data_IF_281142994265
#
_entry.id   IF_281142994265
#
_cell.length_a   1.000
_cell.length_b   1.000
_cell.length_c   1.000
_cell.angle_alpha   90.00
_cell.angle_beta   90.00
_cell.angle_gamma   90.00
#
_symmetry.space_group_name_H-M   'P 1'
#
loop_
_entity.id
_entity.type
_entity.pdbx_description
1 polymer ?
#
# COMPACT_ATOMS: atom_id res chain seq x y z
N UNK A 1 10.90 -16.31 -4.25
CA UNK A 1 11.36 -17.92 -3.39
C UNK A 1 11.11 -19.16 -4.21
N UNK A 2 11.87 -20.22 -4.64
CA UNK A 2 11.61 -21.10 -5.16
C UNK A 2 10.97 -22.12 -4.91
N UNK A 3 11.74 -22.29 -3.50
CA UNK A 3 11.10 -23.22 -2.62
C UNK A 3 9.75 -23.08 -1.84
N UNK A 4 9.22 -22.06 -1.52
CA UNK A 4 8.16 -21.83 -0.66
C UNK A 4 7.06 -20.54 -1.38
N UNK A 5 7.58 -19.81 -2.49
CA UNK A 5 6.85 -19.24 -2.86
C UNK A 5 6.74 -17.67 -2.26
N UNK A 6 7.70 -17.75 -1.15
CA UNK A 6 7.88 -15.95 -0.81
C UNK A 6 8.50 -15.24 -1.56
N UNK A 7 7.96 -13.94 -1.04
CA UNK A 7 8.56 -13.02 -2.33
C UNK A 7 9.48 -12.19 -0.86
N UNK A 8 10.63 -12.37 -1.35
CA UNK A 8 11.96 -11.97 -0.96
C UNK A 8 12.46 -10.60 -1.76
N UNK A 9 12.69 -9.67 -0.69
CA UNK A 9 13.84 -8.35 -1.56
C UNK A 9 14.71 -9.24 -2.31
N UNK A 10 15.20 -8.20 -3.27
CA UNK A 10 16.42 -8.56 -4.11
C UNK A 10 17.75 -8.70 -3.82
N UNK A 11 17.82 -8.43 -2.69
CA UNK A 11 19.22 -8.08 -1.64
C UNK A 11 19.45 -9.22 -0.46
N UNK A 12 18.73 -10.09 -0.45
CA UNK A 12 18.24 -11.21 0.73
C UNK A 12 18.80 -12.28 -0.30
N UNK A 13 20.15 -13.17 0.55
CA UNK A 13 20.49 -14.33 0.05
C UNK A 13 20.29 -15.39 0.77
N UNK A 14 18.67 -14.96 1.69
CA UNK A 14 17.89 -16.20 2.08
C UNK A 14 16.54 -15.62 2.36
N UNK A 15 15.60 -17.04 2.09
CA UNK A 15 14.04 -16.61 2.43
C UNK A 15 13.83 -16.60 4.36
N UNK A 16 13.07 -15.60 4.06
CA UNK A 16 12.68 -14.85 5.50
C UNK A 16 12.03 -15.92 6.65
N UNK A 17 10.62 -17.02 5.41
CA UNK A 17 9.93 -17.78 5.78
C UNK A 17 10.52 -19.78 6.02
N UNK A 18 10.66 -19.71 4.73
CA UNK A 18 11.68 -20.88 5.09
C UNK A 18 12.79 -21.83 5.24
N UNK A 19 13.69 -20.15 5.35
CA UNK A 19 15.32 -20.05 5.53
C UNK A 19 16.35 -20.76 4.37
N UNK A 20 15.25 -21.13 3.05
CA UNK A 20 15.99 -21.92 1.77
C UNK A 20 16.68 -20.74 1.41
N UNK A 21 18.40 -20.96 0.55
CA UNK A 21 18.97 -20.04 0.12
C UNK A 21 18.49 -19.21 -1.41
N UNK A 22 18.63 -18.09 -1.52
CA UNK A 22 17.98 -17.34 -2.90
C UNK A 22 19.21 -17.34 -3.92
N UNK A 23 19.16 -17.90 -4.66
CA UNK A 23 20.37 -17.81 -5.84
C UNK A 23 20.55 -16.37 -5.90
N UNK A 24 21.33 -15.80 -5.65
CA UNK A 24 21.81 -14.73 -6.74
C UNK A 24 22.31 -14.01 -7.34
N UNK A 25 21.78 -14.31 -8.47
CA UNK A 25 22.13 -13.38 -10.22
C UNK A 25 22.48 -12.39 -10.06
N UNK A 26 23.33 -11.72 -9.47
CA UNK A 26 24.04 -10.38 -9.62
C UNK A 26 25.76 -10.36 -9.45
N UNK A 27 26.16 -10.72 -9.94
CA UNK A 27 27.36 -10.84 -9.79
C UNK A 27 27.83 -10.88 -11.39
N UNK A 28 27.87 -9.67 -12.41
CA UNK A 28 27.52 -9.25 -13.71
C UNK A 28 28.36 -7.76 -13.93
N UNK A 29 28.79 -7.26 -13.91
CA UNK A 29 29.37 -5.96 -14.50
C UNK A 29 28.62 -5.29 -14.44
N UNK A 30 29.41 -4.11 -14.15
CA UNK A 30 29.23 -2.48 -14.15
C UNK A 30 31.05 -1.95 -13.91
N UNK A 31 31.64 -1.25 -15.16
CA UNK A 31 32.59 -0.80 -15.26
C UNK A 31 33.24 0.03 -14.04
N UNK A 32 34.46 -0.28 -13.75
CA UNK A 32 35.31 0.01 -13.01
C UNK A 32 35.97 1.30 -14.03
N UNK A 33 35.29 3.01 -13.10
CA UNK A 33 35.74 4.19 -13.42
C UNK A 33 35.76 4.70 -12.23
N UNK A 34 36.39 6.15 -11.25
CA UNK A 34 35.67 6.72 -10.39
C UNK A 34 36.34 6.28 -9.15
N UNK A 35 37.01 5.24 -8.76
CA UNK A 35 37.55 4.82 -7.21
C UNK A 35 39.27 5.37 -7.12
N UNK A 36 39.22 6.87 -6.98
CA UNK A 36 39.96 7.65 -6.75
C UNK A 36 39.57 9.04 -6.30
N UNK A 37 38.99 9.17 -4.86
CA UNK A 37 39.67 10.02 -3.86
C UNK A 37 38.77 10.06 -3.03
N UNK A 38 39.09 9.54 -1.38
CA UNK A 38 38.67 9.73 -0.71
C UNK A 38 39.04 8.66 0.47
N UNK A 39 40.29 8.35 0.81
CA UNK A 39 40.74 7.97 2.19
C UNK A 39 40.32 8.77 3.46
N UNK A 40 40.21 8.57 4.19
CA UNK A 40 40.46 9.04 5.52
C UNK A 40 39.68 9.75 5.93
N UNK A 41 38.73 9.83 7.13
CA UNK A 41 38.76 10.15 8.75
C UNK A 41 38.10 9.20 9.14
N UNK A 42 38.71 8.86 9.97
CA UNK A 42 38.22 7.27 11.04
C UNK A 42 37.98 8.44 12.46
N UNK A 43 36.65 8.06 12.88
CA UNK A 43 36.56 8.67 14.42
C UNK A 43 35.63 7.72 14.78
N UNK A 44 36.44 7.39 16.33
CA UNK A 44 35.38 6.48 16.98
C UNK A 44 34.26 6.36 17.19
N UNK A 45 33.75 5.01 17.62
CA UNK A 45 32.95 4.90 18.67
C UNK A 45 32.07 5.51 19.46
N UNK A 46 30.87 5.61 18.92
CA UNK A 46 30.14 5.57 19.69
C UNK A 46 28.55 4.71 19.49
N UNK A 47 28.80 3.30 19.95
CA UNK A 47 27.68 2.76 20.28
C UNK A 47 26.33 3.50 21.04
N UNK A 48 25.54 3.83 19.81
CA UNK A 48 24.23 4.56 20.45
C UNK A 48 23.49 3.24 20.00
N UNK A 49 23.31 2.51 21.30
CA UNK A 49 22.17 1.23 20.81
C UNK A 49 20.58 2.01 20.17
N UNK A 50 20.71 1.70 18.95
CA UNK A 50 19.37 2.18 18.37
C UNK A 50 18.26 0.59 18.76
N UNK A 51 18.03 0.18 20.20
CA UNK A 51 17.06 -0.69 20.68
C UNK A 51 15.95 -0.20 20.99
N UNK A 52 15.22 -0.04 19.78
CA UNK A 52 13.47 -0.39 20.19
C UNK A 52 12.73 0.90 20.53
N UNK A 53 12.24 1.56 19.32
CA UNK A 53 11.05 2.49 19.43
C UNK A 53 11.07 2.75 17.67
N UNK A 54 10.95 1.59 17.16
CA UNK A 54 10.56 2.07 15.57
C UNK A 54 8.85 1.95 15.27
N UNK A 55 8.17 2.16 16.38
CA UNK A 55 6.69 2.10 16.39
C UNK A 55 6.13 3.83 16.99
N UNK A 56 6.53 4.49 16.72
CA UNK A 56 5.75 5.92 16.97
C UNK A 56 5.52 6.78 15.57
N UNK A 57 6.42 6.19 14.14
CA UNK A 57 6.88 7.20 13.32
C UNK A 57 5.62 7.52 12.25
N UNK A 58 5.06 5.80 11.67
CA UNK A 58 4.41 5.92 10.56
C UNK A 58 3.00 6.68 10.39
N UNK A 59 2.64 7.06 11.78
CA UNK A 59 0.87 7.45 11.47
C UNK A 59 1.09 9.70 11.27
N UNK A 60 2.48 9.84 12.43
CA UNK A 60 2.92 11.48 12.23
C UNK A 60 3.71 11.50 10.85
N UNK A 61 4.15 10.39 10.62
CA UNK A 61 5.12 10.77 9.39
C UNK A 61 4.20 10.88 8.09
N UNK A 62 2.82 9.39 8.40
CA UNK A 62 1.55 10.11 6.98
C UNK A 62 0.88 11.62 7.28
N UNK A 63 0.83 12.26 8.23
CA UNK A 63 0.30 13.28 8.67
C UNK A 63 1.12 14.94 7.92
N UNK A 64 2.71 14.75 8.45
CA UNK A 64 3.36 16.10 7.65
C UNK A 64 3.69 15.63 6.36
N UNK A 65 4.12 14.21 5.97
CA UNK A 65 4.52 13.89 4.74
C UNK A 65 3.34 14.16 3.39
N UNK A 66 2.15 13.40 4.22
CA UNK A 66 0.64 13.75 3.41
C UNK A 66 0.18 15.17 2.88
N UNK A 67 0.90 15.98 4.08
CA UNK A 67 0.49 17.67 3.68
C UNK A 67 1.31 18.06 2.52
N UNK A 68 2.48 17.51 2.45
CA UNK A 68 3.24 17.68 1.18
C UNK A 68 3.02 17.22 -0.31
N UNK A 69 2.33 16.00 -0.21
CA UNK A 69 1.93 14.63 -0.73
C UNK A 69 0.61 15.64 -1.33
N UNK A 70 -0.13 16.21 -0.66
CA UNK A 70 -1.31 16.36 -0.93
C UNK A 70 -1.07 17.95 -1.82
N UNK A 71 -0.29 18.58 -1.43
CA UNK A 71 0.56 19.99 -2.53
C UNK A 71 1.10 19.50 -3.53
N UNK A 72 1.71 17.86 -3.75
CA UNK A 72 2.53 18.07 -5.04
C UNK A 72 1.13 17.37 -5.81
N UNK A 73 0.19 16.57 -5.19
CA UNK A 73 -1.21 16.50 -6.21
C UNK A 73 -1.65 17.63 -7.17
N UNK A 74 -1.94 18.67 -5.76
CA UNK A 74 -2.51 19.86 -6.54
C UNK A 74 -1.99 20.70 -7.21
N UNK A 75 -0.43 20.60 -7.53
CA UNK A 75 0.50 20.85 -8.30
C UNK A 75 0.35 20.08 -9.95
N UNK A 76 -0.58 18.80 -9.43
CA UNK A 76 -0.48 17.99 -10.92
C UNK A 76 1.14 17.08 -10.72
N UNK A 77 1.66 17.07 -9.86
CA UNK A 77 3.56 16.31 -9.72
C UNK A 77 2.62 15.33 -9.41
N UNK A 78 1.74 14.70 -9.67
CA UNK A 78 1.83 12.86 -9.10
C UNK A 78 2.90 12.17 -8.93
N UNK A 79 3.73 11.62 -9.61
CA UNK A 79 5.01 10.90 -9.51
C UNK A 79 6.04 11.58 -8.12
N UNK A 80 6.15 12.35 -7.85
CA UNK A 80 6.63 13.28 -6.46
C UNK A 80 5.67 12.70 -5.49
N UNK A 81 3.98 12.92 -5.69
CA UNK A 81 3.79 12.87 -4.53
C UNK A 81 3.56 11.27 -4.00
N UNK A 82 3.69 10.37 -5.19
CA UNK A 82 3.74 8.72 -5.23
C UNK A 82 5.29 8.56 -4.54
N UNK A 83 6.45 8.85 -4.66
CA UNK A 83 7.59 8.62 -3.89
C UNK A 83 7.59 9.05 -2.81
N UNK A 84 7.03 9.95 -2.68
CA UNK A 84 6.86 10.53 -0.71
C UNK A 84 5.54 9.76 -0.27
N UNK A 85 4.80 8.96 -0.91
CA UNK A 85 3.22 8.26 -0.23
C UNK A 85 3.57 6.43 0.01
N UNK A 86 4.90 6.29 -1.14
CA UNK A 86 4.53 4.43 -1.52
C UNK A 86 4.99 4.13 0.10
N UNK A 87 6.38 4.37 0.76
CA UNK A 87 6.74 3.56 1.96
C UNK A 87 5.78 3.46 3.15
N UNK A 88 4.47 4.91 3.14
CA UNK A 88 3.90 4.67 4.20
C UNK A 88 2.77 3.82 4.00
N UNK A 89 2.55 4.24 2.78
CA UNK A 89 0.82 3.25 1.87
C UNK A 89 1.52 1.80 2.04
N UNK A 90 2.42 1.36 1.70
CA UNK A 90 3.35 -0.09 2.08
C UNK A 90 3.08 -0.50 3.38
N UNK A 91 3.42 -0.11 4.33
CA UNK A 91 3.56 -0.09 5.60
C UNK A 91 2.22 -0.49 6.28
N UNK A 92 1.21 0.92 5.78
CA UNK A 92 -0.14 0.59 6.10
C UNK A 92 -0.52 -0.72 5.47
N UNK A 93 -0.39 -0.99 4.37
CA UNK A 93 -0.97 -2.43 3.84
C UNK A 93 -0.22 -3.50 4.34
N UNK A 94 0.88 -3.48 5.06
CA UNK A 94 1.68 -4.66 5.10
C UNK A 94 1.21 -4.79 6.40
N UNK A 95 0.69 -3.90 7.35
CA UNK A 95 0.47 -4.30 8.82
C UNK A 95 -1.38 -4.78 8.57
N UNK A 96 -2.21 -4.04 7.59
CA UNK A 96 -3.59 -4.22 7.27
C UNK A 96 -3.36 -6.13 7.49
N UNK A 97 -2.69 -6.39 6.24
CA UNK A 97 -2.68 -7.76 5.97
C UNK A 97 -2.28 -8.77 6.61
N UNK A 98 -1.14 -8.37 7.58
CA UNK A 98 -0.54 -8.85 8.92
C UNK A 98 -2.08 -9.02 9.95
N UNK A 99 -2.91 -8.07 9.67
CA UNK A 99 -3.87 -8.30 10.97
C UNK A 99 -3.43 -7.78 12.36
N UNK A 100 -2.09 -6.62 12.20
CA UNK A 100 -1.86 -5.93 13.03
C UNK A 100 -3.00 -4.55 13.35
N UNK A 101 -2.53 -3.42 13.81
CA UNK A 101 -3.36 -2.42 13.88
C UNK A 101 -2.51 -1.30 13.25
N UNK A 102 -3.50 -0.41 12.62
CA UNK A 102 -2.78 0.47 11.31
C UNK A 102 -1.28 1.60 11.79
N UNK A 103 -1.82 2.13 13.21
CA UNK A 103 -0.51 2.61 14.13
C UNK A 103 -0.18 1.51 15.37
N UNK A 104 0.78 1.84 15.76
CA UNK A 104 1.51 1.45 17.21
C UNK A 104 0.73 2.31 18.38
N UNK A 105 0.25 3.19 18.07
CA UNK A 105 0.51 4.41 19.18
C UNK A 105 -1.23 4.50 19.32
N UNK A 106 -1.63 4.39 20.59
CA UNK A 106 -3.21 4.19 20.94
C UNK A 106 -3.95 5.93 20.66
N UNK A 107 -2.81 6.88 20.60
CA UNK A 107 -3.76 7.97 20.44
C UNK A 107 -3.93 8.29 18.82
N UNK A 108 -3.45 7.71 17.54
CA UNK A 108 -3.78 7.51 16.20
C UNK A 108 -4.96 6.98 16.20
N UNK A 109 -5.74 7.93 15.25
CA UNK A 109 -7.20 7.76 15.09
C UNK A 109 -6.84 6.55 13.81
N UNK A 110 -7.12 5.05 13.81
CA UNK A 110 -6.96 4.41 12.89
C UNK A 110 -7.91 4.49 11.27
N UNK A 111 -9.19 5.35 11.88
CA UNK A 111 -9.78 5.39 10.47
C UNK A 111 -10.04 6.35 9.98
N UNK A 112 -9.27 7.48 11.08
CA UNK A 112 -8.37 8.81 9.77
C UNK A 112 -7.72 8.71 9.07
N UNK A 113 -6.61 7.29 9.72
CA UNK A 113 -5.82 7.33 9.11
C UNK A 113 -5.88 6.13 7.54
N UNK A 114 -6.92 5.20 7.70
CA UNK A 114 -7.35 4.57 6.84
C UNK A 114 -7.95 5.47 5.80
N UNK A 115 -9.23 6.22 6.47
CA UNK A 115 -9.55 7.50 5.06
C UNK A 115 -8.78 8.33 4.39
N UNK A 116 -7.56 8.31 4.97
CA UNK A 116 -6.72 9.30 4.78
C UNK A 116 -5.64 8.62 3.92
N UNK A 117 -4.87 7.38 3.73
CA UNK A 117 -4.21 6.37 3.05
C UNK A 117 -5.32 5.95 1.62
N UNK A 118 -6.63 5.50 1.95
CA UNK A 118 -7.75 5.42 0.89
C UNK A 118 -7.62 6.54 -0.05
N UNK A 119 -7.96 7.95 0.20
CA UNK A 119 -8.22 8.86 -0.31
C UNK A 119 -6.53 9.46 -1.13
N UNK A 120 -5.80 9.39 -0.28
CA UNK A 120 -4.26 9.47 -1.70
C UNK A 120 -3.88 8.12 -2.66
N UNK A 121 -4.23 6.86 -2.01
CA UNK A 121 -4.11 5.80 -3.05
C UNK A 121 -5.29 6.53 -4.44
N UNK A 122 -6.65 6.49 -4.04
CA UNK A 122 -7.45 7.49 -5.22
C UNK A 122 -6.79 8.13 -6.08
N UNK A 123 -6.15 9.02 -5.57
CA UNK A 123 -5.59 10.38 -6.13
C UNK A 123 -4.63 10.04 -7.29
N UNK A 124 -3.88 9.17 -6.47
CA UNK A 124 -2.77 8.94 -7.53
C UNK A 124 -3.39 7.99 -8.64
N UNK A 125 -4.25 6.34 -8.16
CA UNK A 125 -4.62 6.48 -9.13
C UNK A 125 -5.00 7.05 -10.61
N UNK A 126 -5.94 7.96 -10.21
CA UNK A 126 -6.47 9.17 -11.00
C UNK A 126 -5.57 10.08 -11.98
N UNK A 127 -4.43 9.89 -11.21
CA UNK A 127 -3.13 10.95 -12.02
C UNK A 127 -1.90 10.46 -12.61
N UNK A 128 -1.84 9.30 -12.28
CA UNK A 128 -0.66 8.40 -12.83
C UNK A 128 -0.88 7.45 -13.57
N UNK A 129 -1.86 6.98 -13.73
CA UNK A 129 -2.95 5.85 -14.75
C UNK A 129 -2.05 4.20 -14.10
N UNK A 130 -1.75 4.48 -12.76
CA UNK A 130 -0.94 3.10 -12.59
C UNK A 130 -1.91 2.21 -11.76
N UNK A 131 -2.37 0.73 -12.31
CA UNK A 131 -3.25 -0.03 -11.88
C UNK A 131 -2.93 -0.23 -10.33
N UNK A 132 -1.94 -0.06 -9.65
CA UNK A 132 -1.40 -0.95 -8.79
C UNK A 132 -2.48 0.23 -7.36
N UNK A 133 -2.52 1.36 -7.80
CA UNK A 133 -3.07 1.47 -6.81
C UNK A 133 -4.91 1.58 -6.59
N UNK A 134 -5.40 0.87 -7.69
CA UNK A 134 -6.78 0.37 -7.61
C UNK A 134 -6.58 -0.78 -6.79
N UNK A 135 -5.78 -1.50 -7.18
CA UNK A 135 -5.33 -2.98 -6.51
C UNK A 135 -4.99 -2.34 -4.92
N UNK A 136 -3.99 -1.63 -4.65
CA UNK A 136 -4.04 -1.52 -3.21
C UNK A 136 -5.20 -0.72 -2.31
N UNK A 137 -6.14 -0.32 -3.05
CA UNK A 137 -7.23 0.01 -2.33
C UNK A 137 -8.35 -1.16 -2.32
N UNK A 138 -8.51 -2.32 -3.01
CA UNK A 138 -9.38 -3.46 -2.55
C UNK A 138 -8.43 -4.32 -2.18
N UNK A 139 -6.85 -4.36 -1.75
CA UNK A 139 -6.02 -5.27 -0.72
C UNK A 139 -6.84 -4.75 0.51
N UNK A 140 -6.66 -3.28 0.78
CA UNK A 140 -6.69 -2.80 2.31
C UNK A 140 -8.18 -2.81 2.38
N UNK A 141 -8.81 -2.49 1.66
CA UNK A 141 -10.30 -3.48 2.22
C UNK A 141 -10.39 -4.68 2.48
N UNK A 142 -10.22 -5.41 1.44
CA UNK A 142 -9.99 -6.36 2.06
C UNK A 142 -9.58 -7.18 2.94
N UNK A 143 -8.45 -6.73 3.55
CA UNK A 143 -7.48 -7.00 4.63
C UNK A 143 -8.14 -6.23 6.25
N UNK A 144 -9.19 -5.48 6.14
CA UNK A 144 -9.43 -4.54 6.79
C UNK A 144 -11.04 -4.89 6.94
N UNK A 145 -11.48 -5.37 5.95
CA UNK A 145 -12.91 -6.35 6.35
C UNK A 145 -13.99 -5.00 6.14
N UNK A 146 -14.16 -4.10 5.76
CA UNK A 146 -14.43 -2.84 5.58
C UNK A 146 -15.26 -2.69 4.30
N UNK A 147 -16.60 -2.04 4.59
CA UNK A 147 -17.65 -1.72 3.54
C UNK A 147 -17.02 -0.18 2.99
N UNK A 148 -16.34 -0.13 1.48
CA UNK A 148 -15.90 1.37 0.48
C UNK A 148 -17.38 2.14 1.21
N UNK A 149 -17.11 3.28 1.61
CA UNK A 149 -18.02 4.36 1.57
C UNK A 149 -18.40 4.85 -0.39
N UNK A 150 -20.04 5.28 -0.24
CA UNK A 150 -19.97 5.87 -1.37
C UNK A 150 -18.60 6.61 -2.40
N UNK A 151 -18.23 7.66 -1.43
CA UNK A 151 -17.12 8.51 -2.31
C UNK A 151 -16.00 7.61 -2.69
N UNK A 152 -15.49 6.25 -1.99
CA UNK A 152 -14.66 5.26 -2.38
C UNK A 152 -15.08 4.41 -3.29
N UNK A 153 -16.30 4.21 -3.72
CA UNK A 153 -16.82 3.55 -4.80
C UNK A 153 -17.00 4.40 -6.27
N UNK A 154 -17.73 5.70 -5.65
CA UNK A 154 -17.70 6.63 -7.04
C UNK A 154 -16.34 6.87 -7.67
N UNK A 155 -15.36 7.41 -6.77
CA UNK A 155 -13.87 7.69 -7.05
C UNK A 155 -13.21 5.88 -7.93
N UNK A 156 -13.53 4.89 -7.43
CA UNK A 156 -13.34 3.36 -8.20
C UNK A 156 -14.09 3.65 -9.95
N UNK A 157 -14.93 3.66 -9.72
CA UNK A 157 -15.69 3.50 -10.66
C UNK A 157 -15.23 4.16 -12.23
N UNK A 158 -14.74 6.05 -11.41
CA UNK A 158 -13.91 6.79 -12.67
C UNK A 158 -12.58 6.19 -12.67
N UNK A 159 -11.59 5.70 -11.59
CA UNK A 159 -10.07 5.09 -12.12
C UNK A 159 -10.27 3.78 -12.70
N UNK A 160 -10.90 2.89 -12.71
CA UNK A 160 -11.52 1.57 -13.51
C UNK A 160 -11.53 1.95 -14.88
N UNK A 161 -12.21 2.81 -15.38
CA UNK A 161 -12.87 3.01 -16.75
C UNK A 161 -11.41 3.91 -17.00
N UNK A 162 -10.80 4.89 -16.42
CA UNK A 162 -10.15 5.79 -16.62
C UNK A 162 -8.27 4.68 -17.08
N UNK A 163 -8.47 4.00 -16.40
CA UNK A 163 -7.46 3.21 -16.33
C UNK A 163 -7.67 1.62 -17.02
N UNK A 164 -8.55 1.55 -17.56
CA UNK A 164 -9.00 0.19 -18.21
C UNK A 164 -8.50 -0.92 -17.38
N UNK A 165 -9.24 -1.00 -16.21
CA UNK A 165 -9.04 -1.88 -15.23
C UNK A 165 -9.57 -3.23 -15.23
N UNK A 166 -8.95 -4.14 -15.33
CA UNK A 166 -9.55 -5.16 -16.07
C UNK A 166 -9.35 -6.70 -14.61
N UNK A 167 -8.49 -6.33 -14.08
CA UNK A 167 -7.56 -7.22 -13.00
C UNK A 167 -9.32 -7.21 -12.04
N UNK A 168 -9.80 -8.39 -11.77
CA UNK A 168 -10.66 -8.78 -11.53
C UNK A 168 -10.22 -9.26 -9.94
N UNK A 169 -9.21 -9.95 -9.42
CA UNK A 169 -8.29 -10.72 -8.49
C UNK A 169 -8.93 -10.07 -7.26
N UNK A 170 -8.35 -8.96 -7.23
CA UNK A 170 -8.58 -8.22 -6.00
C UNK A 170 -9.70 -7.70 -5.90
N UNK A 171 -10.63 -7.37 -6.86
CA UNK A 171 -12.39 -7.49 -6.73
C UNK A 171 -12.84 -8.55 -5.87
N UNK A 172 -12.68 -9.26 -6.58
CA UNK A 172 -13.21 -10.50 -6.22
C UNK A 172 -13.06 -11.09 -4.95
N UNK A 173 -12.07 -11.20 -4.21
CA UNK A 173 -11.31 -10.73 -2.98
C UNK A 173 -12.20 -10.20 -2.12
N UNK A 174 -12.34 -9.09 -2.45
CA UNK A 174 -12.97 -8.28 -1.41
C UNK A 174 -13.98 -8.47 -1.20
N UNK A 175 -14.79 -8.68 -2.48
CA UNK A 175 -16.59 -8.80 -2.86
C UNK A 175 -16.54 -10.51 -1.89
N UNK A 176 -15.78 -11.43 -1.75
CA UNK A 176 -15.76 -12.66 -0.81
C UNK A 176 -15.72 -12.24 0.80
N UNK A 177 -14.72 -11.41 0.82
CA UNK A 177 -14.81 -11.12 2.38
C UNK A 177 -15.87 -10.34 2.43
N UNK A 178 -16.50 -9.25 2.52
CA UNK A 178 -17.58 -8.39 2.32
C UNK A 178 -19.44 -9.26 2.38
N UNK A 179 -19.27 -10.39 1.28
CA UNK A 179 -20.20 -11.18 1.46
C UNK A 179 -20.32 -12.15 2.62
N UNK A 180 -19.22 -12.76 3.20
CA UNK A 180 -19.57 -13.46 4.24
C UNK A 180 -20.42 -12.72 5.26
N UNK A 181 -20.50 -11.75 5.51
CA UNK A 181 -21.10 -10.85 6.93
C UNK A 181 -22.95 -11.72 5.95
N UNK A 182 -23.88 -11.84 7.35
CA UNK A 182 -25.16 -11.71 6.84
C UNK A 182 -25.34 -10.45 6.21
N UNK A 183 -26.60 -10.48 4.95
CA UNK A 183 -26.93 -9.25 4.67
C UNK A 183 -28.00 -8.32 5.91
N UNK A 184 -28.55 -9.17 7.00
CA UNK A 184 -28.96 -8.56 7.77
C UNK A 184 -27.91 -7.29 9.01
N UNK A 185 -26.89 -8.31 9.20
CA UNK A 185 -25.88 -7.36 9.83
C UNK A 185 -25.73 -6.11 8.89
N UNK A 186 -25.82 -5.63 7.62
CA UNK A 186 -25.40 -4.02 7.31
C UNK A 186 -26.86 -3.57 7.14
N UNK A 187 -26.53 -2.46 7.96
CA UNK A 187 -27.29 -1.05 7.78
C UNK A 187 -28.23 -0.94 6.19
N UNK A 188 -28.95 -0.45 6.28
CA UNK A 188 -29.94 0.17 5.44
C UNK A 188 -28.54 1.30 4.17
N UNK A 189 -27.92 1.23 4.97
CA UNK A 189 -27.36 2.60 3.66
C UNK A 189 -26.23 1.62 3.37
N UNK A 190 -25.52 0.58 4.61
CA UNK A 190 -24.49 -0.14 3.50
C UNK A 190 -25.00 -1.33 2.88
N UNK A 191 -26.54 -1.96 2.55
CA UNK A 191 -26.73 -2.66 2.12
C UNK A 191 -26.92 -1.80 0.59
N UNK A 192 -27.23 -0.22 0.34
CA UNK A 192 -27.09 0.46 -0.90
C UNK A 192 -25.84 0.67 -1.17
N UNK A 193 -25.24 0.73 -0.94
CA UNK A 193 -23.59 0.45 -1.45
C UNK A 193 -22.93 -0.84 -1.90
N UNK A 194 -23.30 -1.72 -1.11
CA UNK A 194 -22.86 -3.20 -1.74
C UNK A 194 -23.74 -3.30 -3.00
N UNK A 195 -25.32 -2.37 -3.44
CA UNK A 195 -25.47 -2.86 -4.60
C UNK A 195 -24.89 -1.83 -5.89
N UNK A 196 -24.20 -0.78 -5.33
CA UNK A 196 -23.20 0.12 -6.08
C UNK A 196 -22.00 -1.14 -6.29
N UNK A 197 -21.33 -1.49 -5.52
CA UNK A 197 -20.35 -2.45 -5.47
C UNK A 197 -20.71 -3.49 -6.77
N UNK A 198 -21.51 -3.78 -6.41
CA UNK A 198 -22.03 -5.34 -7.57
C UNK A 198 -22.02 -4.49 -9.17
N UNK A 199 -22.26 -3.43 -9.25
CA UNK A 199 -22.23 -2.27 -10.45
C UNK A 199 -21.41 -1.85 -10.51
N UNK A 200 -19.98 -1.83 -10.31
CA UNK A 200 -18.79 -1.53 -10.50
C UNK A 200 -18.42 -3.01 -10.50
N UNK A 201 -18.46 -3.95 -9.91
CA UNK A 201 -18.20 -5.38 -10.25
C UNK A 201 -18.56 -6.13 -11.88
N UNK A 202 -19.40 -5.73 -11.66
CA UNK A 202 -20.17 -5.92 -13.37
C UNK A 202 -19.22 -5.42 -14.84
N UNK A 203 -18.86 -3.79 -14.41
CA UNK A 203 -17.79 -3.18 -15.13
C UNK A 203 -16.64 -3.60 -15.02
N UNK A 204 -16.00 -4.26 -14.00
CA UNK A 204 -14.65 -4.65 -13.87
C UNK A 204 -14.66 -6.16 -14.52
N UNK A 205 -15.29 -6.90 -14.54
CA UNK A 205 -15.09 -8.27 -14.71
C UNK A 205 -16.06 -8.53 -16.41
N UNK A 206 -16.83 -8.29 -17.16
CA UNK A 206 -17.51 -7.95 -18.25
C UNK A 206 -16.57 -7.29 -19.24
N UNK A 207 -15.34 -7.33 -19.09
CA UNK A 207 -14.39 -7.10 -19.91
C UNK A 207 -13.29 -8.11 -19.88
#
# INVERSE_FOLDING_TARGET
CDVCGAINGSTKRFCGDCGARLESDSSATWREQDRAAMHSLRVEDSQREWGASESTHTARALDVLGSIASKAITMGRFDEAERILIPHLDTLLERALRHRALSDSEKDDPEAMFATATRYALQLAQGLKDKRWIDWVFRMHTATARVMTAETIEALHEAVRRNEYHSGQYLRAYLQVIQKRQRSEYSPSERFLLGRLDGLAQVVLAR
#
